data_IF_991219839953
#
_entry.id   IF_991219839953
#
_cell.length_a   1.000
_cell.length_b   1.000
_cell.length_c   1.000
_cell.angle_alpha   90.00
_cell.angle_beta   90.00
_cell.angle_gamma   90.00
#
_symmetry.space_group_name_H-M   'P 1'
#
loop_
_entity.id
_entity.type
_entity.pdbx_description
1 polymer ?
#
# COMPACT_ATOMS: atom_id res chain seq x y z
N UNK A 1 4.87 -24.09 -21.91
CA UNK A 1 4.47 -23.26 -20.64
C UNK A 1 3.05 -22.91 -20.58
N UNK A 2 2.11 -22.63 -20.29
CA UNK A 2 0.66 -21.56 -20.54
C UNK A 2 1.77 -20.69 -20.05
N UNK A 3 1.69 -19.27 -20.45
CA UNK A 3 2.17 -18.20 -19.14
C UNK A 3 1.11 -18.43 -18.79
N UNK A 4 1.51 -17.71 -17.26
CA UNK A 4 0.84 -17.51 -15.82
C UNK A 4 0.15 -15.79 -15.99
N UNK A 5 -1.00 -15.50 -16.23
CA UNK A 5 -1.77 -14.80 -16.78
C UNK A 5 -2.16 -13.74 -15.70
N UNK A 6 -1.32 -13.23 -14.74
CA UNK A 6 -1.12 -12.51 -13.94
C UNK A 6 -0.44 -11.15 -13.75
N UNK A 7 -0.52 -10.37 -12.67
CA UNK A 7 0.22 -9.15 -12.95
C UNK A 7 0.93 -9.19 -11.28
N UNK A 8 1.51 -8.93 -10.72
CA UNK A 8 2.39 -8.43 -9.94
C UNK A 8 2.23 -7.34 -9.51
N UNK A 9 1.74 -6.32 -8.24
CA UNK A 9 2.23 -5.52 -8.25
C UNK A 9 3.25 -5.41 -6.92
N UNK A 10 4.33 -4.80 -6.81
CA UNK A 10 5.45 -4.20 -5.52
C UNK A 10 5.09 -2.91 -5.44
N UNK A 11 4.64 -2.83 -4.09
CA UNK A 11 4.83 -1.22 -4.18
C UNK A 11 3.61 -1.12 -2.32
N UNK A 12 3.60 0.17 -1.75
CA UNK A 12 3.16 0.41 -0.54
C UNK A 12 1.22 0.39 -1.18
N UNK A 13 0.83 0.10 0.70
CA UNK A 13 -0.57 0.10 1.06
C UNK A 13 -0.30 0.75 2.69
N UNK A 14 -1.27 1.55 2.68
CA UNK A 14 -1.54 2.18 3.53
C UNK A 14 -3.36 2.76 4.00
N UNK A 15 -3.08 3.31 5.60
CA UNK A 15 -4.58 3.64 5.48
C UNK A 15 -4.31 5.39 5.72
N UNK A 16 -5.32 6.09 4.59
CA UNK A 16 -5.29 7.34 4.57
C UNK A 16 -6.07 7.83 6.14
N UNK A 17 -5.71 8.77 6.63
CA UNK A 17 -6.75 8.77 8.03
C UNK A 17 -6.56 10.56 7.71
N UNK A 18 -8.13 11.48 7.24
CA UNK A 18 -8.76 12.60 6.83
C UNK A 18 -9.37 13.03 8.11
N UNK A 19 -9.01 14.49 8.58
CA UNK A 19 -9.76 14.77 9.86
C UNK A 19 -10.40 16.51 9.35
N UNK A 20 -11.10 16.34 9.19
CA UNK A 20 -12.08 17.74 8.44
C UNK A 20 -12.77 18.32 9.73
N UNK A 21 -12.59 19.69 9.83
CA UNK A 21 -13.35 20.68 10.54
C UNK A 21 -14.51 21.03 9.86
N UNK A 22 -15.74 20.91 10.98
CA UNK A 22 -16.82 22.31 10.70
C UNK A 22 -17.04 23.74 10.87
N UNK A 23 -15.87 24.24 11.14
CA UNK A 23 -15.68 25.40 11.58
C UNK A 23 -14.23 25.58 11.67
N UNK A 24 -14.04 27.25 11.26
CA UNK A 24 -12.20 27.38 11.20
C UNK A 24 -11.87 26.72 12.65
N UNK A 25 -10.38 26.64 11.85
CA UNK A 25 -9.92 25.34 13.09
C UNK A 25 -9.39 26.66 14.59
N UNK A 26 -9.57 26.66 15.40
CA UNK A 26 -9.26 27.15 16.61
C UNK A 26 -7.59 26.21 17.06
N UNK A 27 -6.41 26.62 17.04
CA UNK A 27 -4.90 25.70 17.10
C UNK A 27 -5.01 25.69 18.78
N UNK A 28 -4.41 24.69 19.18
CA UNK A 28 -4.23 23.97 20.50
C UNK A 28 -5.81 23.66 21.03
N UNK A 29 -6.61 23.41 20.47
CA UNK A 29 -8.05 23.08 20.91
C UNK A 29 -8.82 21.89 20.35
N UNK A 30 -10.09 21.03 20.52
CA UNK A 30 -10.59 20.31 20.20
C UNK A 30 -11.31 20.88 19.78
N UNK A 31 -11.49 20.48 18.17
CA UNK A 31 -12.28 21.13 16.75
C UNK A 31 -13.40 20.28 16.87
N UNK A 32 -14.68 20.17 16.38
CA UNK A 32 -15.71 19.68 16.07
C UNK A 32 -15.40 19.37 14.39
N UNK A 33 -15.54 18.20 14.03
CA UNK A 33 -15.38 17.35 12.33
C UNK A 33 -15.98 16.36 12.33
N UNK A 34 -15.10 15.61 11.03
CA UNK A 34 -15.33 14.33 10.97
C UNK A 34 -14.00 13.88 10.51
N UNK A 35 -14.03 12.58 10.80
CA UNK A 35 -12.62 11.85 10.21
C UNK A 35 -13.33 10.78 9.55
N UNK A 36 -12.27 10.26 8.22
CA UNK A 36 -12.54 9.32 7.23
C UNK A 36 -10.94 8.34 6.90
N UNK A 37 -11.44 7.28 7.23
CA UNK A 37 -10.52 6.40 7.07
C UNK A 37 -10.78 5.31 5.52
N UNK A 38 -9.29 5.53 4.93
CA UNK A 38 -9.63 5.31 3.32
C UNK A 38 -8.40 4.43 3.06
N UNK A 39 -8.23 3.33 2.43
CA UNK A 39 -7.15 2.20 2.25
C UNK A 39 -6.91 3.09 0.93
N UNK A 40 -5.46 3.34 1.18
CA UNK A 40 -4.72 3.98 0.25
C UNK A 40 -3.10 2.85 -0.43
N UNK A 41 -2.20 3.60 -0.90
CA UNK A 41 -1.14 3.32 -1.19
C UNK A 41 -1.37 2.91 -2.95
N UNK A 42 0.13 3.53 -3.21
CA UNK A 42 0.17 3.63 -4.80
C UNK A 42 0.50 1.83 -5.43
N UNK A 43 1.01 0.79 -4.72
CA UNK A 43 0.74 -0.02 -5.11
C UNK A 43 -0.73 -0.69 -4.84
N UNK A 44 -1.41 -0.72 -3.95
CA UNK A 44 -2.64 -1.09 -3.59
C UNK A 44 -3.62 -0.56 -4.59
N UNK A 45 -3.43 0.75 -4.84
CA UNK A 45 -4.42 1.28 -5.40
C UNK A 45 -3.95 0.84 -6.70
N UNK A 46 -3.27 0.29 -7.09
CA UNK A 46 -3.34 0.25 -8.73
C UNK A 46 -3.50 -1.60 -8.57
N UNK A 47 -3.57 -2.00 -7.92
CA UNK A 47 -3.79 -3.59 -7.59
C UNK A 47 -5.45 -3.79 -7.60
N UNK A 48 -5.79 -2.57 -7.29
CA UNK A 48 -7.88 -2.82 -6.97
C UNK A 48 -7.90 -2.36 -8.23
N UNK A 49 -7.65 -1.58 -9.09
CA UNK A 49 -8.08 -0.78 -10.07
C UNK A 49 -7.59 -2.16 -11.12
N UNK A 50 -6.65 -2.91 -10.80
CA UNK A 50 -6.63 -3.75 -11.90
C UNK A 50 -7.44 -4.81 -11.40
N UNK A 51 -8.13 -5.11 -10.66
CA UNK A 51 -9.18 -6.40 -10.33
C UNK A 51 -9.77 -6.04 -10.85
N UNK A 52 -10.88 -4.14 -10.57
CA UNK A 52 -11.81 -3.87 -10.95
C UNK A 52 -12.09 -3.74 -12.11
N UNK A 53 -10.97 -4.02 -13.07
CA UNK A 53 -10.84 -4.51 -15.09
C UNK A 53 -10.60 -6.05 -14.90
N UNK A 54 -10.89 -7.24 -14.01
CA UNK A 54 -11.08 -8.25 -14.25
C UNK A 54 -9.46 -9.17 -14.52
N UNK A 55 -8.61 -8.21 -13.74
CA UNK A 55 -7.34 -9.10 -14.24
C UNK A 55 -6.96 -9.63 -12.59
N UNK A 56 -6.02 -10.34 -12.61
CA UNK A 56 -5.64 -11.55 -11.79
C UNK A 56 -4.45 -10.80 -10.70
N UNK A 57 -4.50 -9.66 -9.76
CA UNK A 57 -3.53 -8.89 -9.32
C UNK A 57 -3.23 -9.57 -7.97
N UNK A 58 -1.90 -9.89 -8.11
CA UNK A 58 -0.98 -9.85 -6.39
C UNK A 58 -0.42 -8.69 -5.70
N UNK A 59 -0.96 -8.23 -4.85
CA UNK A 59 -0.11 -7.46 -4.02
C UNK A 59 0.78 -8.09 -3.13
N UNK A 60 2.42 -7.56 -3.45
CA UNK A 60 3.41 -7.82 -2.46
C UNK A 60 3.43 -6.21 -1.79
N UNK A 61 3.16 -6.54 -0.98
CA UNK A 61 3.17 -5.17 0.54
C UNK A 61 3.96 -5.12 1.69
N UNK A 62 3.87 -4.67 2.17
CA UNK A 62 4.08 -4.69 4.00
C UNK A 62 2.91 -3.84 5.37
N UNK A 63 2.32 -4.64 5.77
CA UNK A 63 1.49 -4.05 7.08
C UNK A 63 2.29 -4.62 8.15
N UNK A 64 1.48 -3.77 9.28
CA UNK A 64 2.18 -4.34 10.50
C UNK A 64 1.13 -5.38 10.89
N UNK A 65 1.50 -6.04 11.91
CA UNK A 65 0.28 -6.93 12.69
C UNK A 65 -0.86 -6.16 13.29
N UNK A 66 -1.10 -4.68 13.11
CA UNK A 66 -2.35 -4.32 14.10
C UNK A 66 -3.23 -4.81 13.47
N UNK A 67 -4.63 -3.94 14.02
CA UNK A 67 -5.95 -3.83 13.61
C UNK A 67 -6.31 -3.17 11.60
N UNK A 68 -5.32 -2.26 11.23
CA UNK A 68 -5.12 -1.84 10.57
C UNK A 68 -4.89 -2.15 9.40
N UNK A 69 -4.10 -3.06 9.66
CA UNK A 69 -2.96 -4.30 8.36
C UNK A 69 -4.15 -5.11 7.84
N UNK A 70 -4.78 -6.23 9.10
CA UNK A 70 -5.93 -6.89 8.71
C UNK A 70 -6.85 -6.15 8.46
N UNK A 71 -7.37 -5.01 8.72
CA UNK A 71 -8.57 -4.31 7.96
C UNK A 71 -8.10 -3.99 6.50
N UNK A 72 -7.16 -3.43 6.62
CA UNK A 72 -6.53 -3.13 4.47
C UNK A 72 -6.76 -4.17 3.89
N UNK A 73 -5.65 -5.57 4.96
CA UNK A 73 -5.53 -6.56 3.30
C UNK A 73 -6.96 -7.31 3.22
N UNK A 74 -7.89 -7.32 4.55
CA UNK A 74 -9.24 -7.99 4.26
C UNK A 74 -10.04 -6.97 3.30
N UNK A 75 -10.28 -5.73 3.00
CA UNK A 75 -11.03 -4.68 2.45
C UNK A 75 -9.96 -5.11 1.02
N UNK A 76 -8.66 -4.84 0.69
CA UNK A 76 -8.24 -5.12 -0.69
C UNK A 76 -8.57 -6.47 -1.12
N UNK A 77 -8.45 -7.83 -0.17
CA UNK A 77 -9.35 -9.10 -0.54
C UNK A 77 -10.24 -8.96 -1.01
N UNK A 78 -11.40 -8.28 -0.43
CA UNK A 78 -12.86 -8.08 -1.23
C UNK A 78 -12.73 -7.81 -1.85
N UNK A 79 -11.86 -6.74 -2.70
CA UNK A 79 -12.07 -6.11 -4.19
C UNK A 79 -11.09 -6.98 -4.60
N UNK A 80 -10.78 -8.28 -4.84
CA UNK A 80 -10.28 -9.28 -6.15
C UNK A 80 -9.04 -8.98 -5.89
N UNK A 81 -8.45 -8.21 -5.20
CA UNK A 81 -6.38 -8.28 -5.57
C UNK A 81 -6.63 -9.37 -4.53
N UNK A 82 -5.40 -10.31 -4.76
CA UNK A 82 -4.83 -11.07 -3.85
C UNK A 82 -3.65 -10.60 -2.95
N UNK A 83 -3.91 -10.99 -1.95
CA UNK A 83 -3.24 -10.68 -0.93
C UNK A 83 -2.22 -11.43 0.05
N UNK A 84 -1.99 -12.91 -0.35
CA UNK A 84 -1.37 -14.09 0.45
C UNK A 84 -0.19 -13.64 0.50
N UNK A 85 0.89 -13.15 -0.12
CA UNK A 85 2.11 -12.58 -0.48
C UNK A 85 2.82 -11.15 0.00
N UNK A 86 1.40 -10.02 0.97
CA UNK A 86 1.68 -9.38 1.47
C UNK A 86 2.66 -9.56 2.78
N UNK A 87 3.70 -8.79 3.14
CA UNK A 87 4.85 -8.98 4.57
C UNK A 87 3.66 -8.38 5.51
N UNK A 88 3.54 -9.32 6.96
CA UNK A 88 2.99 -9.15 8.20
C UNK A 88 4.13 -8.71 8.73
N UNK A 89 4.48 -7.57 9.36
CA UNK A 89 5.49 -7.22 10.21
C UNK A 89 5.26 -7.24 11.86
N UNK A 90 5.94 -8.14 12.47
CA UNK A 90 5.62 -8.01 14.03
C UNK A 90 5.72 -6.89 14.99
N UNK A 91 5.02 -6.64 15.59
CA UNK A 91 5.51 -5.38 16.61
C UNK A 91 5.05 -4.08 15.24
N UNK A 92 5.16 -4.25 14.23
CA UNK A 92 5.45 -2.70 13.81
C UNK A 92 3.53 -2.30 13.25
N UNK A 93 3.39 -0.67 13.23
CA UNK A 93 2.15 -0.31 13.17
C UNK A 93 2.02 -0.62 11.52
N UNK A 94 0.88 -0.54 10.72
CA UNK A 94 0.53 -0.40 9.67
C UNK A 94 0.96 1.02 9.40
N UNK A 95 1.06 1.27 7.53
CA UNK A 95 1.47 2.43 7.69
C UNK A 95 0.17 3.52 7.45
N UNK A 96 0.76 4.53 7.82
CA UNK A 96 -0.75 5.43 7.86
C UNK A 96 -0.32 7.09 7.02
N UNK A 97 -1.32 8.09 6.36
CA UNK A 97 -1.20 8.80 6.66
C UNK A 97 -2.16 10.06 6.83
N UNK A 98 -2.04 10.65 7.96
CA UNK A 98 -3.20 11.33 8.69
C UNK A 98 -3.47 13.12 8.80
N UNK A 99 -4.00 13.51 7.60
CA UNK A 99 -4.42 14.50 7.34
C UNK A 99 -5.37 15.39 7.93
N UNK A 100 -4.57 16.44 8.84
CA UNK A 100 -6.16 17.62 9.24
C UNK A 100 -5.97 18.46 7.72
N UNK A 101 -7.41 18.62 7.45
CA UNK A 101 -8.09 20.02 6.72
C UNK A 101 -8.59 20.70 7.76
N UNK A 102 -9.10 21.93 7.25
CA UNK A 102 -9.78 23.12 7.31
C UNK A 102 -10.93 22.71 6.89
N UNK A 103 -12.42 23.68 7.46
CA UNK A 103 -13.47 24.05 6.99
C UNK A 103 -13.86 24.03 5.74
N UNK A 104 -12.65 24.40 4.59
CA UNK A 104 -13.17 24.76 2.96
C UNK A 104 -12.46 23.60 2.70
N UNK A 105 -11.99 22.32 3.13
CA UNK A 105 -11.03 21.37 2.77
C UNK A 105 -9.60 21.29 2.32
N UNK A 106 -8.99 22.68 2.97
CA UNK A 106 -7.52 22.52 2.02
C UNK A 106 -6.62 22.06 3.48
N UNK A 107 -5.96 21.41 2.73
CA UNK A 107 -4.82 20.71 3.78
C UNK A 107 -4.21 21.78 4.41
N UNK A 108 -3.62 21.84 5.98
CA UNK A 108 -3.24 22.46 6.60
C UNK A 108 -1.76 21.64 7.05
N UNK A 109 -1.70 20.52 7.43
CA UNK A 109 -0.42 19.54 8.03
C UNK A 109 -0.79 18.15 7.82
N UNK A 110 0.24 17.22 7.92
CA UNK A 110 0.00 15.80 7.70
C UNK A 110 1.28 15.01 8.33
N UNK A 111 0.68 13.46 9.05
CA UNK A 111 2.11 13.11 9.52
C UNK A 111 1.91 11.92 8.81
N UNK A 112 3.20 11.79 8.16
CA UNK A 112 3.31 10.65 7.45
C UNK A 112 4.22 9.55 8.10
N UNK A 113 3.62 8.33 8.52
CA UNK A 113 4.05 6.81 9.13
C UNK A 113 4.25 6.10 8.06
N UNK A 114 5.20 6.06 7.05
CA UNK A 114 5.44 5.09 5.82
C UNK A 114 6.31 4.24 5.80
N UNK A 115 7.45 4.35 7.69
CA UNK A 115 8.50 3.51 7.39
C UNK A 115 8.18 1.94 7.28
N UNK A 116 7.57 1.18 7.50
CA UNK A 116 7.01 -0.05 7.35
C UNK A 116 7.33 -0.66 5.72
N UNK A 117 7.27 0.71 4.60
CA UNK A 117 7.50 0.19 3.21
C UNK A 117 8.79 -0.19 2.73
N UNK A 118 9.82 0.16 4.07
CA UNK A 118 11.19 0.02 3.91
C UNK A 118 11.59 -1.61 4.26
N UNK A 119 10.30 -2.31 4.86
CA UNK A 119 10.67 -4.31 5.14
C UNK A 119 9.72 -4.60 3.89
N UNK A 120 9.79 -4.14 2.78
CA UNK A 120 9.53 -4.22 0.82
C UNK A 120 10.77 -4.11 0.71
N UNK A 121 11.59 -5.12 1.29
CA UNK A 121 13.51 -4.93 0.95
C UNK A 121 13.49 -6.07 -0.04
N UNK A 122 14.89 -6.28 -1.08
CA UNK A 122 15.63 -6.91 -1.53
C UNK A 122 15.38 -8.25 -0.81
N UNK A 123 15.65 -8.29 0.32
CA UNK A 123 15.49 -10.25 0.84
C UNK A 123 14.31 -10.13 0.97
N UNK A 124 13.09 -9.66 1.34
CA UNK A 124 12.04 -10.03 0.91
C UNK A 124 11.39 -10.60 -0.10
N UNK A 125 11.51 -9.58 -1.49
CA UNK A 125 11.10 -10.37 -2.65
C UNK A 125 11.87 -11.11 -3.28
N UNK A 126 13.32 -11.48 -3.12
CA UNK A 126 14.24 -12.46 -3.29
C UNK A 126 13.35 -14.01 -2.86
N UNK A 127 12.90 -14.01 -1.36
CA UNK A 127 11.72 -15.17 -0.98
C UNK A 127 10.62 -15.48 -2.23
N UNK A 128 10.57 -14.16 -3.26
CA UNK A 128 9.47 -14.40 -4.03
C UNK A 128 9.63 -14.66 -5.16
N UNK A 129 11.07 -14.92 -5.40
CA UNK A 129 11.49 -14.69 -7.22
C UNK A 129 10.90 -15.42 -7.83
N UNK A 130 10.56 -17.07 -7.95
CA UNK A 130 10.34 -17.25 -9.09
C UNK A 130 9.01 -16.78 -8.87
N UNK A 131 8.08 -16.43 -7.84
CA UNK A 131 6.43 -16.26 -8.42
C UNK A 131 7.04 -14.93 -9.36
N UNK A 132 7.13 -13.90 -8.99
CA UNK A 132 8.02 -12.75 -9.17
C UNK A 132 7.94 -12.47 -11.15
N UNK A 133 9.20 -13.35 -11.54
CA UNK A 133 9.61 -14.05 -12.92
C UNK A 133 8.40 -14.53 -13.37
N UNK A 134 7.59 -15.25 -13.24
CA UNK A 134 6.48 -15.77 -13.29
C UNK A 134 5.44 -15.24 -14.00
N UNK A 135 5.44 -13.81 -13.56
CA UNK A 135 4.33 -13.12 -13.91
C UNK A 135 3.93 -12.38 -15.13
N UNK A 136 3.11 -12.01 -15.62
CA UNK A 136 2.83 -11.46 -17.20
C UNK A 136 3.63 -9.83 -17.24
N UNK A 137 3.50 -9.12 -16.33
CA UNK A 137 3.28 -7.96 -16.08
C UNK A 137 4.29 -7.73 -14.54
N UNK A 138 5.36 -7.32 -14.19
CA UNK A 138 5.90 -6.64 -12.89
C UNK A 138 5.42 -4.86 -12.83
N UNK A 139 4.85 -4.60 -11.76
CA UNK A 139 4.45 -3.30 -11.50
C UNK A 139 5.43 -2.78 -10.08
N UNK A 140 6.23 -2.17 -10.34
CA UNK A 140 6.92 -1.41 -9.00
C UNK A 140 6.48 -0.25 -9.09
N UNK A 141 6.07 0.72 -7.57
CA UNK A 141 5.95 1.96 -7.47
C UNK A 141 7.77 2.51 -6.79
N UNK A 142 7.31 3.54 -7.05
CA UNK A 142 8.94 4.64 -6.77
C UNK A 142 9.14 4.86 -4.95
N UNK A 143 8.18 4.27 -3.93
CA UNK A 143 8.07 4.27 -2.89
C UNK A 143 8.98 3.43 -1.97
N UNK A 144 9.78 2.58 -3.17
CA UNK A 144 10.22 1.30 -3.05
C UNK A 144 11.98 1.85 -2.07
N UNK A 145 12.66 1.25 -1.44
CA UNK A 145 14.42 1.58 -1.58
C UNK A 145 14.90 1.42 -2.79
N UNK A 146 16.16 2.27 -2.90
CA UNK A 146 16.63 1.88 -4.41
C UNK A 146 17.36 0.40 -4.23
N UNK A 147 17.48 -0.14 -3.24
CA UNK A 147 17.80 -1.51 -2.96
C UNK A 147 17.19 -2.22 -3.53
N UNK A 148 15.92 -2.56 -3.59
CA UNK A 148 14.84 -2.54 -3.53
C UNK A 148 14.12 -2.97 -5.26
N UNK A 149 14.39 -1.63 -5.56
CA UNK A 149 14.02 -1.05 -7.18
C UNK A 149 15.21 -1.82 -8.03
N UNK A 150 16.45 -1.94 -7.81
CA UNK A 150 17.31 -2.52 -8.24
C UNK A 150 17.30 -4.34 -8.41
N UNK A 151 16.96 -4.67 -7.55
CA UNK A 151 16.63 -5.94 -7.41
C UNK A 151 15.31 -6.71 -8.21
N UNK A 152 14.29 -5.45 -8.14
CA UNK A 152 13.26 -5.42 -8.94
C UNK A 152 13.39 -6.22 -10.32
N UNK A 153 14.61 -4.70 -11.17
CA UNK A 153 14.91 -4.68 -12.40
C UNK A 153 16.14 -5.88 -13.31
N UNK A 154 16.77 -5.74 -11.79
CA UNK A 154 18.13 -7.24 -12.26
C UNK A 154 17.05 -8.83 -12.04
N UNK A 155 15.95 -8.95 -11.65
CA UNK A 155 15.17 -9.66 -11.29
C UNK A 155 13.67 -10.30 -12.25
N UNK A 156 13.30 -9.05 -12.99
CA UNK A 156 12.16 -9.20 -14.02
C UNK A 156 11.65 -10.10 -14.58
N UNK A 157 12.78 -10.54 -15.25
CA UNK A 157 12.89 -11.78 -16.29
C UNK A 157 13.84 -11.75 -17.57
N UNK A 158 13.74 -12.37 -18.61
CA UNK A 158 14.31 -12.25 -19.60
C UNK A 158 13.13 -11.33 -20.58
N UNK A 159 13.76 -10.23 -20.87
CA UNK A 159 12.67 -9.80 -21.82
C UNK A 159 12.20 -10.24 -23.20
#
# INVERSE_FOLDING_TARGET
MREKDYIVIIGSANIDVAGYSHHPLNYADSNPGKIKFTPGGVGRNIAHNLALLGKNAWLLSAVGGDFYGQSLLAQTNQSGVYVDKCLIVPGENTSSYLSLLDNTGEMLVAINDMSISDCISAEFLAQHQEFIRGAKVIVADCNLSEEALVWVLENSGET
#
